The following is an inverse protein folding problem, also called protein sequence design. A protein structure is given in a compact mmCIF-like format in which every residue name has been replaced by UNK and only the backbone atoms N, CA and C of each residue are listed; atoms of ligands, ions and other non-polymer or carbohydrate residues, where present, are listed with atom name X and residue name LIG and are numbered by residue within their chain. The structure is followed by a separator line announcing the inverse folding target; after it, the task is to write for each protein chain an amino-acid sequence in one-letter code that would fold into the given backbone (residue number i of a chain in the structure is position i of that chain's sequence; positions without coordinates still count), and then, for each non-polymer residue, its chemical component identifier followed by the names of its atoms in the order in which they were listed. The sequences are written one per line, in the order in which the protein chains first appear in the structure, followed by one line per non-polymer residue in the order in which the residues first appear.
data_IF_571996201714
#
_entry.id   IF_571996201714
#
_cell.length_a   1.000
_cell.length_b   1.000
_cell.length_c   1.000
_cell.angle_alpha   90.00
_cell.angle_beta   90.00
_cell.angle_gamma   90.00
#
_symmetry.space_group_name_H-M   'P 1'
#
loop_
_entity.id
_entity.type
_entity.pdbx_description
1 polymer ?
#
# COMPACT_ATOMS: atom_id res chain seq x y z
N UNK A 1 -10.93 -9.37 27.05
CA UNK A 1 -9.94 -9.87 26.00
C UNK A 1 -8.60 -10.08 26.57
N UNK A 2 -7.69 -11.14 26.37
CA UNK A 2 -6.39 -11.31 26.90
C UNK A 2 -5.54 -10.91 25.61
N UNK A 3 -4.61 -10.04 25.61
CA UNK A 3 -4.10 -9.70 24.58
C UNK A 3 -2.56 -11.04 24.41
N UNK A 4 -2.79 -12.28 23.71
CA UNK A 4 -2.06 -13.42 23.91
C UNK A 4 -1.69 -13.71 22.32
N UNK A 5 -0.35 -13.79 22.05
CA UNK A 5 -0.43 -13.84 21.15
C UNK A 5 -0.19 -15.80 20.28
N UNK A 6 -0.85 -15.64 19.21
CA UNK A 6 -1.56 -17.22 19.16
C UNK A 6 -0.70 -17.68 18.49
N UNK A 7 0.09 -16.73 17.56
CA UNK A 7 1.10 -17.52 16.25
C UNK A 7 1.67 -16.49 15.67
N UNK A 8 2.98 -16.97 14.73
CA UNK A 8 3.96 -16.90 14.09
C UNK A 8 4.15 -16.76 12.74
N UNK A 9 4.02 -15.55 12.13
CA UNK A 9 3.92 -15.76 10.22
C UNK A 9 5.23 -15.62 9.86
N UNK A 10 6.61 -16.07 9.63
CA UNK A 10 7.61 -15.78 9.28
C UNK A 10 8.01 -14.82 7.72
N UNK A 11 7.45 -14.06 7.15
CA UNK A 11 7.92 -13.39 6.16
C UNK A 11 9.15 -13.41 5.19
N UNK A 12 9.70 -13.50 6.11
CA UNK A 12 11.44 -13.42 6.02
C UNK A 12 11.46 -11.67 5.21
N UNK A 13 12.48 -11.48 6.33
CA UNK A 13 13.18 -9.52 6.19
C UNK A 13 12.66 -8.88 7.18
N UNK A 14 12.65 -7.49 6.18
CA UNK A 14 12.13 -6.11 6.93
C UNK A 14 10.72 -6.26 6.38
N UNK A 15 9.73 -5.91 7.31
CA UNK A 15 8.10 -5.96 6.77
C UNK A 15 7.59 -4.36 6.55
N UNK A 16 6.75 -3.58 5.72
CA UNK A 16 6.87 -2.78 6.09
C UNK A 16 5.20 -2.28 6.75
N UNK A 17 4.17 -1.94 6.30
CA UNK A 17 2.57 -1.48 6.57
C UNK A 17 1.93 -3.04 5.73
N UNK A 18 1.11 -3.29 6.96
CA UNK A 18 -0.52 -4.33 6.35
C UNK A 18 -1.61 -3.61 6.46
N UNK A 19 -2.25 -4.36 5.60
CA UNK A 19 -4.00 -4.24 5.45
C UNK A 19 -4.70 -4.97 4.85
N UNK A 20 -6.16 -5.01 6.15
CA UNK A 20 -6.82 -6.09 6.06
C UNK A 20 -7.82 -5.78 4.36
N UNK A 21 -7.62 -6.54 3.67
CA UNK A 21 -9.34 -6.63 2.79
C UNK A 21 -10.08 -7.30 3.24
N UNK A 22 -11.41 -6.34 3.07
CA UNK A 22 -12.58 -7.45 3.29
C UNK A 22 -13.42 -7.83 2.39
N UNK A 23 -12.90 -7.77 1.03
CA UNK A 23 -13.40 -8.41 -0.22
C UNK A 23 -12.64 -10.17 0.09
N UNK A 24 -11.31 -10.34 -0.13
CA UNK A 24 -10.79 -11.27 0.07
C UNK A 24 -11.13 -11.82 1.51
N UNK A 25 -11.23 -11.04 2.66
CA UNK A 25 -10.95 -11.41 4.00
C UNK A 25 -9.18 -12.19 4.51
N UNK A 26 -8.57 -11.51 3.29
CA UNK A 26 -7.33 -11.92 3.74
C UNK A 26 -6.01 -10.59 4.61
N UNK A 27 -5.32 -10.27 4.73
CA UNK A 27 -4.40 -9.68 5.08
C UNK A 27 -3.33 -9.56 4.33
N UNK A 28 -2.74 -8.27 4.16
CA UNK A 28 -2.15 -7.80 2.90
C UNK A 28 -0.43 -7.23 3.50
N UNK A 29 0.78 -7.79 3.61
CA UNK A 29 1.49 -6.91 3.97
C UNK A 29 2.56 -7.03 2.98
N UNK A 30 3.47 -5.66 3.37
CA UNK A 30 4.84 -5.16 2.36
C UNK A 30 5.77 -6.70 3.14
N UNK A 31 6.76 -7.06 1.98
CA UNK A 31 8.01 -7.84 2.84
C UNK A 31 8.62 -6.85 1.45
N UNK A 32 9.21 -5.56 2.57
CA UNK A 32 10.18 -4.62 1.63
C UNK A 32 11.20 -5.49 1.38
N UNK A 33 12.04 -5.92 1.99
CA UNK A 33 13.38 -6.67 1.54
C UNK A 33 13.33 -7.42 -0.05
N UNK A 34 12.51 -8.14 0.07
CA UNK A 34 12.37 -9.18 -0.98
C UNK A 34 11.55 -8.28 -2.07
N UNK A 35 10.86 -6.84 -1.97
CA UNK A 35 10.07 -6.76 -3.49
C UNK A 35 8.94 -6.87 -3.47
N UNK A 36 7.82 -7.93 -2.19
CA UNK A 36 6.81 -8.11 -2.59
C UNK A 36 5.45 -7.78 -1.42
N UNK A 37 4.30 -8.08 -1.95
CA UNK A 37 3.18 -8.38 -1.43
C UNK A 37 2.68 -9.30 -0.53
N UNK A 38 2.90 -9.73 0.40
CA UNK A 38 2.53 -10.91 1.15
C UNK A 38 0.98 -11.13 1.17
N UNK A 39 0.19 -11.81 0.82
CA UNK A 39 -1.29 -12.39 1.23
C UNK A 39 -1.47 -13.58 2.07
N UNK A 40 -1.86 -13.06 3.29
CA UNK A 40 -2.08 -14.03 4.11
C UNK A 40 -3.61 -13.95 4.40
N UNK A 41 -4.07 -15.55 4.70
CA UNK A 41 -4.74 -16.06 5.14
C UNK A 41 -5.39 -16.00 6.52
N UNK A 42 -6.00 -15.21 7.13
CA UNK A 42 -5.71 -15.10 8.51
C UNK A 42 -6.92 -16.43 9.83
N UNK A 43 -7.76 -17.21 8.94
CA UNK A 43 -7.89 -18.20 9.42
C UNK A 43 -7.10 -19.58 9.54
N UNK A 44 -6.36 -19.76 9.26
CA UNK A 44 -5.44 -20.95 9.13
C UNK A 44 -3.79 -20.22 9.37
N UNK A 45 -3.98 -19.11 9.46
CA UNK A 45 -2.25 -18.32 9.81
C UNK A 45 -1.34 -18.61 8.67
N UNK A 46 -1.82 -18.80 7.12
CA UNK A 46 -1.18 -19.17 6.11
C UNK A 46 -0.36 -18.17 5.45
N UNK A 47 0.50 -18.05 4.83
CA UNK A 47 0.74 -17.28 3.32
C UNK A 47 0.27 -18.08 2.22
N UNK A 48 -1.08 -17.26 1.21
CA UNK A 48 -1.70 -17.67 0.46
C UNK A 48 -0.79 -17.25 -0.87
N UNK A 49 -0.33 -16.00 -0.96
CA UNK A 49 0.59 -15.11 -1.86
C UNK A 49 1.82 -14.51 -1.58
N UNK A 50 2.63 -15.11 -2.70
CA UNK A 50 3.60 -13.95 -2.53
C UNK A 50 4.20 -13.18 -4.23
N UNK A 51 3.59 -11.92 -3.69
CA UNK A 51 3.42 -11.17 -5.13
C UNK A 51 4.71 -10.72 -6.04
N UNK A 52 4.84 -10.39 -6.98
CA UNK A 52 6.20 -9.75 -6.80
C UNK A 52 5.68 -8.25 -7.26
N UNK A 53 6.69 -7.34 -6.80
CA UNK A 53 6.01 -5.71 -7.30
C UNK A 53 7.69 -5.40 -8.04
N UNK A 54 7.01 -5.54 -9.30
CA UNK A 54 8.26 -4.67 -10.68
C UNK A 54 8.37 -3.36 -9.76
N UNK A 55 9.52 -2.96 -10.38
CA UNK A 55 9.84 -1.26 -10.01
C UNK A 55 9.60 -0.87 -8.60
N UNK A 56 9.47 -1.45 -7.79
CA UNK A 56 9.40 -1.29 -6.26
C UNK A 56 10.99 -1.57 -5.65
N UNK A 57 11.28 -0.64 -5.00
CA UNK A 57 12.21 -0.22 -4.13
C UNK A 57 11.53 0.10 -2.68
N UNK A 58 12.25 -0.16 -1.31
CA UNK A 58 11.73 0.36 0.11
C UNK A 58 10.20 0.26 0.11
N UNK A 59 9.25 -0.84 -0.57
CA UNK A 59 8.11 -0.98 -0.34
C UNK A 59 7.21 -1.02 1.09
N UNK A 60 6.93 0.01 1.75
CA UNK A 60 6.44 0.50 3.26
C UNK A 60 5.05 0.59 2.90
N UNK A 61 4.39 1.73 2.70
CA UNK A 61 2.91 2.21 2.77
C UNK A 61 2.09 1.51 1.76
N UNK A 62 0.74 0.87 2.36
CA UNK A 62 0.01 0.36 1.86
C UNK A 62 -1.63 0.77 1.84
N UNK A 63 -2.20 0.72 0.98
CA UNK A 63 -3.50 1.27 1.20
C UNK A 63 -4.40 0.45 0.32
N UNK A 64 -5.63 -0.40 0.26
CA UNK A 64 -6.29 -1.60 -0.29
C UNK A 64 -7.81 -0.96 -0.24
N UNK A 65 -8.04 -0.99 -1.87
CA UNK A 65 -9.42 -0.31 -2.24
C UNK A 65 -10.17 -1.66 -2.59
N UNK A 66 -10.94 -2.56 -1.46
CA UNK A 66 -11.57 -3.21 -1.60
C UNK A 66 -12.62 -3.57 -2.77
N UNK A 67 -13.63 -2.63 -2.79
CA UNK A 67 -14.60 -2.82 -3.76
C UNK A 67 -13.75 -2.76 -5.64
N UNK A 68 -12.96 -1.89 -5.51
CA UNK A 68 -12.01 -1.97 -6.91
C UNK A 68 -11.21 -2.64 -7.27
N UNK A 69 -10.79 -4.17 -5.75
CA UNK A 69 -9.35 -4.61 -6.04
C UNK A 69 -8.27 -4.29 -6.35
N UNK A 70 -8.13 -3.16 -6.31
CA UNK A 70 -6.55 -2.22 -5.91
C UNK A 70 -6.04 -2.43 -4.31
N UNK A 71 -4.80 -2.36 -5.04
CA UNK A 71 -3.87 -2.38 -3.95
C UNK A 71 -2.63 -1.20 -4.69
N UNK A 72 -2.40 -0.26 -3.39
CA UNK A 72 -1.42 1.04 -3.81
C UNK A 72 -0.40 0.88 -3.06
N UNK A 73 0.82 0.71 -3.12
CA UNK A 73 2.37 0.52 -2.42
C UNK A 73 3.26 1.53 -2.99
N UNK A 74 3.47 2.56 -1.64
CA UNK A 74 4.55 3.44 -1.78
C UNK A 74 5.92 2.67 -1.30
N UNK A 75 6.88 2.94 -1.97
CA UNK A 75 8.15 2.88 -2.30
C UNK A 75 9.05 3.96 -2.13
N UNK A 76 9.30 4.32 -0.75
CA UNK A 76 10.15 5.16 -0.10
C UNK A 76 11.57 5.57 -0.97
N UNK A 77 12.29 4.10 -1.67
CA UNK A 77 13.66 4.18 -2.02
C UNK A 77 13.74 4.51 -3.18
N UNK A 78 12.73 5.00 -4.32
CA UNK A 78 12.49 5.53 -5.39
C UNK A 78 11.43 6.30 -5.90
N UNK A 79 10.46 7.02 -4.56
CA UNK A 79 9.61 8.10 -4.92
C UNK A 79 8.33 7.26 -6.04
N UNK A 80 8.34 5.93 -5.77
CA UNK A 80 6.90 5.74 -6.43
C UNK A 80 5.90 5.21 -5.63
N UNK A 81 4.75 5.38 -6.54
CA UNK A 81 3.41 5.09 -6.26
C UNK A 81 3.28 3.82 -6.88
N UNK A 82 3.21 2.29 -6.63
CA UNK A 82 2.11 1.60 -7.51
C UNK A 82 0.94 1.16 -7.35
N UNK A 83 0.14 1.29 -8.36
CA UNK A 83 -0.92 0.50 -8.97
C UNK A 83 -0.97 -1.37 -8.73
N UNK A 84 -1.40 -2.14 -8.41
CA UNK A 84 -1.62 -3.28 -8.34
C UNK A 84 -3.23 -3.85 -8.55
N UNK A 85 -3.33 -4.83 -9.44
CA UNK A 85 -4.67 -5.42 -9.31
C UNK A 85 -4.55 -6.36 -8.52
N UNK A 86 -5.11 -6.71 -7.43
CA UNK A 86 -5.29 -7.90 -6.32
C UNK A 86 -5.75 -9.25 -7.12
N UNK A 87 -6.65 -8.91 -8.54
CA UNK A 87 -7.13 -10.43 -9.26
C UNK A 87 -6.67 -10.74 -9.74
N UNK A 88 -5.60 -10.43 -10.43
CA UNK A 88 -4.64 -10.81 -11.71
C UNK A 88 -3.06 -10.41 -11.12
N UNK A 89 -2.85 -9.84 -9.69
CA UNK A 89 -1.64 -9.89 -8.76
C UNK A 89 -0.67 -9.31 -10.06
N UNK A 90 -0.65 -8.31 -10.84
CA UNK A 90 -0.03 -8.02 -11.33
C UNK A 90 -0.18 -6.39 -11.14
N UNK A 91 1.32 -5.69 -11.05
CA UNK A 91 1.35 -4.07 -11.04
C UNK A 91 1.10 -3.83 -12.29
N UNK A 92 -0.15 -2.56 -12.57
CA UNK A 92 -0.95 -2.20 -14.09
C UNK A 92 -0.59 -0.89 -14.61
N UNK A 93 0.23 -0.04 -13.21
CA UNK A 93 0.62 1.46 -13.25
C UNK A 93 1.23 1.54 -12.07
N UNK A 94 2.32 2.68 -12.44
CA UNK A 94 3.35 3.21 -11.47
C UNK A 94 3.47 4.69 -11.84
N UNK A 95 3.41 5.59 -11.11
CA UNK A 95 3.56 6.82 -10.48
C UNK A 95 4.70 7.52 -9.68
N UNK A 96 5.36 8.48 -10.63
CA UNK A 96 6.25 9.95 -9.40
C UNK A 96 5.68 10.16 -8.59
N UNK A 97 5.70 10.27 -7.33
CA UNK A 97 5.69 11.20 -6.08
C UNK A 97 6.38 11.36 -5.22
N UNK A 98 6.32 12.29 -4.29
CA UNK A 98 7.22 13.13 -3.46
C UNK A 98 8.48 12.17 -2.76
N UNK A 99 9.31 12.71 -2.45
CA UNK A 99 10.42 11.51 -1.72
C UNK A 99 9.98 11.09 -0.23
N UNK A 100 10.59 9.67 -0.04
CA UNK A 100 10.02 9.00 0.44
C UNK A 100 8.67 8.53 0.96
N UNK A 101 7.86 8.56 0.49
CA UNK A 101 6.48 8.18 0.61
C UNK A 101 6.09 6.99 1.27
N UNK A 102 5.55 7.21 2.26
CA UNK A 102 5.01 6.00 3.22
C UNK A 102 3.79 6.29 3.72
N UNK A 103 2.72 7.22 3.90
CA UNK A 103 1.31 6.88 4.27
C UNK A 103 0.74 7.17 3.33
N UNK A 104 -0.15 6.63 2.96
CA UNK A 104 -1.34 6.42 2.40
C UNK A 104 -2.68 6.44 3.01
N UNK A 105 -3.71 7.63 2.58
CA UNK A 105 -5.03 7.63 2.87
C UNK A 105 -6.05 8.06 1.66
N UNK A 106 -7.09 7.30 1.40
CA UNK A 106 -8.06 6.93 0.69
C UNK A 106 -9.47 7.87 1.27
N UNK A 107 -10.53 8.56 0.24
CA UNK A 107 -11.60 9.36 0.79
C UNK A 107 -12.37 8.36 -0.53
N UNK A 108 -12.95 7.56 -0.03
CA UNK A 108 -14.23 7.07 -1.34
C UNK A 108 -15.69 7.86 -1.09
N UNK A 109 -15.57 8.66 -0.98
CA UNK A 109 -16.93 9.67 -0.90
C UNK A 109 -15.94 10.59 -2.36
N UNK A 110 -14.87 11.15 -2.41
CA UNK A 110 -14.39 11.84 -3.61
C UNK A 110 -13.71 11.03 -4.73
N UNK A 111 -13.12 9.35 -4.34
CA UNK A 111 -12.41 8.98 -5.33
C UNK A 111 -10.80 9.09 -5.22
N UNK A 112 -10.78 9.68 -4.11
CA UNK A 112 -9.12 9.99 -3.53
C UNK A 112 -8.27 9.60 -2.82
N UNK A 113 -7.19 9.51 -3.75
CA UNK A 113 -5.82 8.67 -3.00
C UNK A 113 -5.06 9.93 -2.65
N UNK A 114 -4.60 10.21 -1.52
CA UNK A 114 -3.64 10.56 -0.24
C UNK A 114 -2.17 10.55 -0.68
N UNK A 115 -1.15 10.30 -0.93
CA UNK A 115 -0.06 9.75 -0.74
C UNK A 115 1.16 10.85 -0.17
N UNK A 116 1.61 10.62 1.08
CA UNK A 116 2.40 11.34 2.13
C UNK A 116 3.79 11.25 2.69
N UNK A 117 4.81 11.73 2.14
CA UNK A 117 6.15 11.14 2.76
C UNK A 117 6.68 12.37 3.82
N UNK A 118 8.25 11.84 4.47
CA UNK A 118 8.60 12.88 5.08
C UNK A 118 9.28 13.87 4.84
N UNK A 119 8.99 14.41 3.57
CA UNK A 119 9.11 15.67 2.31
C UNK A 119 8.57 16.65 2.58
N UNK A 120 7.24 16.39 3.26
CA UNK A 120 6.18 17.20 3.28
C UNK A 120 5.59 17.56 2.09
N UNK A 121 5.37 16.52 0.73
CA UNK A 121 4.77 16.82 -0.25
C UNK A 121 3.82 15.78 0.28
N UNK A 122 2.82 16.07 -0.67
CA UNK A 122 1.12 15.44 -0.70
C UNK A 122 1.14 15.38 -2.26
N UNK A 123 1.40 14.22 -2.66
CA UNK A 123 0.85 13.51 -4.27
C UNK A 123 -0.73 13.23 -4.04
N UNK A 124 -1.81 13.70 -4.69
CA UNK A 124 -3.29 13.48 -4.64
C UNK A 124 -3.48 12.58 -6.15
N UNK A 125 -4.43 11.35 -6.38
CA UNK A 125 -4.62 10.85 -6.81
C UNK A 125 -6.33 10.46 -7.11
N UNK A 126 -7.11 10.84 -8.58
CA UNK A 126 -7.92 10.36 -8.26
C UNK A 126 -8.30 9.12 -8.65
N UNK A 127 -8.95 8.25 -8.21
CA UNK A 127 -9.14 6.38 -8.64
C UNK A 127 -10.60 6.39 -9.02
N UNK A 128 -10.83 5.86 -9.87
CA UNK A 128 -12.03 5.30 -10.53
C UNK A 128 -12.09 3.35 -10.62
N UNK A 129 -13.06 3.47 -11.16
CA UNK A 129 -13.06 1.66 -11.42
C UNK A 129 -12.26 1.22 -13.17
N UNK A 130 -11.84 2.38 -13.21
CA UNK A 130 -11.35 2.55 -15.00
C UNK A 130 -10.02 2.73 -14.66
N UNK A 131 -9.78 3.74 -13.98
CA UNK A 131 -8.64 4.44 -14.25
C UNK A 131 -8.07 5.05 -13.09
N UNK A 132 -6.94 5.47 -12.15
CA UNK A 132 -6.16 5.90 -11.79
C UNK A 132 -5.48 7.45 -12.17
N UNK A 133 -5.32 8.32 -11.69
CA UNK A 133 -4.24 9.65 -12.36
C UNK A 133 -4.05 10.44 -11.34
N UNK A 134 -2.55 10.94 -11.12
CA UNK A 134 -2.40 12.04 -10.37
C UNK A 134 -3.20 13.57 -11.09
N UNK A 135 -3.60 13.87 -9.96
CA UNK A 135 -4.63 14.98 -9.89
C UNK A 135 -3.57 16.34 -9.45
N UNK A 136 -2.64 15.97 -8.35
CA UNK A 136 -1.84 17.22 -8.47
C UNK A 136 -1.12 17.11 -6.99
N UNK A 137 -0.07 17.55 -6.84
CA UNK A 137 1.02 17.62 -5.55
C UNK A 137 1.10 18.79 -5.03
N UNK A 138 0.99 18.72 -3.35
CA UNK A 138 1.69 20.25 -2.89
C UNK A 138 2.21 19.92 -1.41
N UNK A 139 3.29 21.39 -1.10
CA UNK A 139 3.92 21.05 -0.34
C UNK A 139 2.95 21.16 1.05
N UNK A 140 2.54 20.52 2.36
CA UNK A 140 2.01 21.24 3.53
C UNK A 140 3.13 21.36 5.07
N UNK A 141 4.65 21.36 4.21
CA UNK A 141 5.41 21.60 5.57
C UNK A 141 6.52 20.60 5.60
N UNK A 142 7.72 20.32 6.24
CA UNK A 142 7.98 19.54 6.50
C UNK A 142 7.18 18.86 8.07
N UNK A 143 7.37 17.39 7.98
CA UNK A 143 6.72 16.87 9.41
C UNK A 143 5.56 16.09 9.32
N UNK A 144 4.75 16.57 8.27
CA UNK A 144 3.12 15.78 8.68
C UNK A 144 2.81 14.22 8.35
N UNK A 145 2.69 13.77 9.55
CA UNK A 145 2.50 12.63 9.60
C UNK A 145 1.29 12.39 9.92
N UNK A 146 0.35 11.54 9.31
CA UNK A 146 -1.12 11.09 9.40
C UNK A 146 -2.21 12.02 8.86
N UNK A 147 -2.77 11.63 7.86
CA UNK A 147 -4.18 11.84 7.46
C UNK A 147 -5.22 11.17 8.21
N UNK A 148 -6.28 11.65 9.21
CA UNK A 148 -7.15 10.94 9.84
C UNK A 148 -8.35 10.37 8.92
#
# INVERSE_FOLDING_TARGET
QSNRRTNTIQLGGTVGNTHYDAASRHVFVNAQSQRQLVEIDPTNDAIVARIDLPGAKGNHGLYIVPQLHLAFIACEDNARLLELDLLTRQVIQSFDVGDDPDVLAFDPGRGTLYVSGEAGIVSMFAVDSSTVSKTGEGSIGSNAHVVG
#
